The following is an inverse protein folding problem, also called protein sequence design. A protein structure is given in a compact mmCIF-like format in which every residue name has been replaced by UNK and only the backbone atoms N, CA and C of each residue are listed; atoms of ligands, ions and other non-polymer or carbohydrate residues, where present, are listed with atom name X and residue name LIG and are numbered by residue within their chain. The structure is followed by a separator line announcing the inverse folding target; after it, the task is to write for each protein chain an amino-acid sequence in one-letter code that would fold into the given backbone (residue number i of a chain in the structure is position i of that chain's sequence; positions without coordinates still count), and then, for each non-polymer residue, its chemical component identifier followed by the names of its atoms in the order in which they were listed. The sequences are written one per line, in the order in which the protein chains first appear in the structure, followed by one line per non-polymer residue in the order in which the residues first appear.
data_IF_493498131307
#
_entry.id   IF_493498131307
#
_cell.length_a   1.000
_cell.length_b   1.000
_cell.length_c   1.000
_cell.angle_alpha   90.00
_cell.angle_beta   90.00
_cell.angle_gamma   90.00
#
_symmetry.space_group_name_H-M   'P 1'
#
loop_
_entity.id
_entity.type
_entity.pdbx_description
1 polymer ?
#
# COMPACT_ATOMS: atom_id res chain seq x y z
N UNK A 1 -25.53 -47.44 38.76
CA UNK A 1 -26.78 -46.22 38.10
C UNK A 1 -27.77 -45.40 38.47
N UNK A 2 -27.78 -44.27 38.09
CA UNK A 2 -28.85 -43.36 38.18
C UNK A 2 -30.18 -43.37 38.65
N UNK A 3 -30.86 -42.71 39.45
CA UNK A 3 -31.01 -41.34 39.20
C UNK A 3 -30.98 -40.60 40.94
N UNK A 4 -30.85 -39.72 41.28
CA UNK A 4 -31.34 -38.01 42.16
C UNK A 4 -32.34 -37.42 41.03
N UNK A 5 -33.13 -37.45 41.68
CA UNK A 5 -34.53 -36.47 41.60
C UNK A 5 -34.79 -36.02 42.90
N UNK A 6 -34.67 -34.73 43.05
CA UNK A 6 -35.32 -33.59 42.56
C UNK A 6 -36.22 -33.30 43.42
N UNK A 7 -36.27 -32.36 44.49
CA UNK A 7 -37.20 -31.27 44.55
C UNK A 7 -36.33 -30.41 45.69
N UNK A 8 -36.21 -29.00 45.46
CA UNK A 8 -35.73 -27.98 45.89
C UNK A 8 -37.00 -27.02 45.92
N UNK A 9 -37.64 -26.73 46.91
CA UNK A 9 -38.80 -25.65 47.17
C UNK A 9 -38.31 -24.26 46.41
N UNK A 10 -39.51 -23.47 45.35
CA UNK A 10 -39.00 -22.24 45.19
C UNK A 10 -39.27 -21.34 46.02
N UNK A 11 -38.08 -20.42 45.64
CA UNK A 11 -38.84 -19.19 46.46
C UNK A 11 -39.71 -18.09 45.46
N UNK A 12 -40.68 -17.31 45.72
CA UNK A 12 -41.64 -16.77 45.19
C UNK A 12 -40.77 -15.51 44.85
N UNK A 13 -41.19 -14.73 44.06
CA UNK A 13 -40.99 -13.12 43.82
C UNK A 13 -39.52 -12.90 43.78
N UNK A 14 -38.86 -12.67 43.21
CA UNK A 14 -37.60 -12.06 42.66
C UNK A 14 -38.32 -10.41 42.89
N UNK A 15 -38.34 -9.94 43.63
CA UNK A 15 -38.59 -8.24 43.79
C UNK A 15 -37.31 -7.55 43.00
N UNK A 16 -38.11 -7.03 42.02
CA UNK A 16 -37.12 -5.84 41.21
C UNK A 16 -36.54 -4.89 41.78
N UNK A 17 -35.17 -5.30 42.12
CA UNK A 17 -34.52 -4.29 42.91
C UNK A 17 -32.62 -4.70 43.22
N UNK A 18 -32.25 -5.54 42.24
CA UNK A 18 -30.93 -5.86 42.27
C UNK A 18 -29.85 -4.84 42.01
N UNK A 19 -30.06 -4.30 40.80
CA UNK A 19 -29.49 -3.29 40.49
C UNK A 19 -28.70 -1.96 41.22
N UNK A 20 -29.40 -1.86 42.25
CA UNK A 20 -28.71 -1.08 43.34
C UNK A 20 -27.12 -0.92 43.77
N UNK A 21 -26.40 -0.10 43.05
CA UNK A 21 -25.30 0.32 43.27
C UNK A 21 -24.77 0.04 44.36
N UNK A 22 -24.07 -0.97 44.77
CA UNK A 22 -23.52 -1.69 46.08
C UNK A 22 -22.38 -0.65 46.61
N UNK A 23 -22.11 0.13 46.32
CA UNK A 23 -21.35 1.35 47.23
C UNK A 23 -20.99 2.63 46.35
N UNK A 24 -21.80 3.48 47.05
CA UNK A 24 -21.58 5.47 46.70
C UNK A 24 -19.81 5.38 46.98
N UNK A 25 -19.07 5.07 47.85
CA UNK A 25 -17.65 4.65 47.55
C UNK A 25 -17.15 4.64 46.41
N UNK A 26 -17.23 3.24 46.36
CA UNK A 26 -16.66 2.88 45.05
C UNK A 26 -17.35 3.65 43.22
N UNK A 27 -18.38 3.97 43.22
CA UNK A 27 -18.81 4.85 41.95
C UNK A 27 -17.86 5.93 42.44
N UNK A 28 -17.70 6.45 43.79
CA UNK A 28 -16.99 8.22 43.88
C UNK A 28 -15.61 8.16 43.46
N UNK A 29 -15.01 7.44 43.91
CA UNK A 29 -13.69 6.71 43.62
C UNK A 29 -13.38 6.44 42.25
N UNK A 30 -14.39 5.82 41.30
CA UNK A 30 -13.72 5.50 39.99
C UNK A 30 -14.06 6.68 39.00
N UNK A 31 -14.92 7.67 39.66
CA UNK A 31 -15.65 9.21 38.85
C UNK A 31 -14.34 10.23 38.74
N UNK A 32 -13.77 9.80 40.46
CA UNK A 32 -12.71 10.62 40.41
C UNK A 32 -11.45 10.57 39.33
N UNK A 33 -11.18 9.11 39.99
CA UNK A 33 -10.65 8.12 38.69
C UNK A 33 -10.43 8.84 37.25
N UNK A 34 -11.32 9.07 36.80
CA UNK A 34 -12.01 9.40 35.56
C UNK A 34 -11.78 10.72 34.93
N UNK A 35 -12.23 11.50 35.93
CA UNK A 35 -11.78 12.95 35.83
C UNK A 35 -10.65 13.16 36.06
N UNK A 36 -9.41 12.24 36.65
CA UNK A 36 -8.48 12.60 36.44
C UNK A 36 -7.34 11.89 35.26
N UNK A 37 -8.06 11.00 34.39
CA UNK A 37 -7.43 10.62 33.39
C UNK A 37 -8.09 11.79 32.60
N UNK A 38 -9.09 12.20 32.44
CA UNK A 38 -9.44 13.17 31.66
C UNK A 38 -9.01 14.59 31.37
N UNK A 39 -9.17 14.93 32.85
CA UNK A 39 -8.16 16.15 32.77
C UNK A 39 -6.30 15.88 32.81
N UNK A 40 -5.81 14.72 32.68
CA UNK A 40 -4.68 14.55 32.47
C UNK A 40 -4.82 14.55 30.83
N UNK A 41 -5.68 13.71 30.35
CA UNK A 41 -5.47 13.93 28.57
C UNK A 41 -5.80 15.13 28.32
N UNK A 42 -6.50 15.88 28.46
CA UNK A 42 -6.88 17.63 28.35
C UNK A 42 -5.48 18.32 28.66
N UNK A 43 -5.19 18.17 29.77
CA UNK A 43 -3.87 18.74 30.31
C UNK A 43 -2.96 18.58 28.98
N UNK A 44 -2.61 17.41 28.72
CA UNK A 44 -1.76 16.83 27.44
C UNK A 44 -1.86 17.54 26.00
N UNK A 45 -3.25 17.51 25.68
CA UNK A 45 -3.38 17.42 24.51
C UNK A 45 -3.51 19.39 24.37
N UNK A 46 -3.84 20.05 25.24
CA UNK A 46 -3.89 21.54 25.48
C UNK A 46 -2.72 22.28 25.56
N UNK A 47 -1.47 21.39 26.72
CA UNK A 47 -0.51 21.89 27.66
C UNK A 47 0.45 21.78 26.30
N UNK A 48 0.45 21.11 25.25
CA UNK A 48 1.34 20.85 24.30
C UNK A 48 1.56 21.97 24.00
N UNK A 49 3.00 22.72 23.95
CA UNK A 49 3.29 23.25 22.98
C UNK A 49 3.57 23.61 22.12
N UNK A 50 3.06 24.43 20.85
CA UNK A 50 3.30 24.60 19.46
C UNK A 50 4.79 24.38 19.18
N UNK A 51 5.04 23.37 18.18
CA UNK A 51 6.24 23.01 18.20
C UNK A 51 6.88 24.03 16.94
N UNK A 52 7.76 24.43 16.86
CA UNK A 52 8.73 25.19 15.98
C UNK A 52 9.36 24.15 14.57
N UNK A 53 9.12 23.65 13.83
CA UNK A 53 9.80 22.42 12.95
C UNK A 53 11.15 23.52 12.52
N UNK A 54 12.21 23.38 12.42
CA UNK A 54 13.21 24.43 11.91
C UNK A 54 13.28 24.02 10.21
N UNK A 55 12.38 23.56 9.23
CA UNK A 55 12.22 23.45 8.61
C UNK A 55 13.02 24.18 7.41
N UNK A 56 13.07 25.57 7.61
CA UNK A 56 14.31 26.19 6.98
C UNK A 56 15.45 26.41 6.99
N UNK A 57 16.14 25.19 8.00
CA UNK A 57 17.33 24.81 7.85
C UNK A 57 17.65 23.70 7.39
N UNK A 58 16.44 22.50 7.71
CA UNK A 58 16.48 21.86 6.43
C UNK A 58 16.72 21.92 4.99
N UNK A 59 15.63 22.63 4.81
CA UNK A 59 15.94 23.52 3.38
C UNK A 59 17.33 24.23 2.76
N UNK A 60 17.77 24.78 3.94
CA UNK A 60 18.91 25.59 3.56
C UNK A 60 19.71 24.21 3.22
N UNK A 61 20.39 23.42 3.94
CA UNK A 61 21.19 22.00 3.96
C UNK A 61 21.00 21.20 2.95
N UNK A 62 19.62 21.12 2.50
CA UNK A 62 19.14 20.10 1.54
C UNK A 62 20.01 21.15 -0.03
N UNK A 63 19.50 22.54 0.13
CA UNK A 63 19.85 22.98 -0.95
C UNK A 63 21.62 23.07 -1.44
N UNK A 64 22.23 23.27 -0.36
CA UNK A 64 23.49 22.90 -0.09
C UNK A 64 24.28 21.35 -0.78
N UNK A 65 23.36 20.61 -0.35
CA UNK A 65 23.42 19.21 -0.48
C UNK A 65 23.23 18.77 -1.66
N UNK A 66 21.87 19.50 -2.50
CA UNK A 66 21.53 19.02 -3.90
C UNK A 66 22.01 19.78 -5.00
N UNK A 67 23.34 19.81 -4.85
CA UNK A 67 23.67 20.85 -6.07
C UNK A 67 23.92 19.76 -8.01
N UNK A 68 23.39 20.56 -8.05
CA UNK A 68 23.28 20.97 -9.49
C UNK A 68 23.44 22.15 -10.50
N UNK A 69 24.01 22.96 -10.69
CA UNK A 69 23.63 24.36 -11.24
C UNK A 69 22.97 23.98 -12.85
N UNK A 70 22.58 25.37 -13.03
CA UNK A 70 21.61 26.14 -14.28
C UNK A 70 20.45 25.27 -14.70
N UNK A 71 20.14 24.18 -14.39
CA UNK A 71 18.71 23.52 -14.66
C UNK A 71 17.97 23.64 -13.24
N UNK A 72 17.25 24.03 -12.95
CA UNK A 72 16.01 23.75 -11.64
C UNK A 72 14.58 24.13 -13.07
N UNK A 73 14.45 23.17 -13.36
CA UNK A 73 13.19 22.90 -14.51
C UNK A 73 12.00 23.18 -12.60
N UNK A 74 11.05 24.23 -13.10
CA UNK A 74 10.15 25.15 -12.32
C UNK A 74 10.01 23.77 -10.91
N UNK A 75 10.28 23.86 -9.65
CA UNK A 75 10.36 22.76 -8.44
C UNK A 75 8.78 22.54 -8.28
N UNK A 76 8.21 23.09 -8.98
CA UNK A 76 6.20 22.86 -8.83
C UNK A 76 5.93 21.89 -9.80
N UNK A 77 7.03 21.14 -10.58
CA UNK A 77 6.48 20.17 -11.93
C UNK A 77 7.55 18.32 -10.61
N UNK A 78 7.82 18.79 -9.90
CA UNK A 78 9.31 17.31 -9.43
C UNK A 78 8.05 16.45 -8.70
N UNK A 79 7.91 14.98 -9.54
CA UNK A 79 7.40 14.27 -9.28
C UNK A 79 8.07 13.14 -7.91
N UNK A 80 7.71 12.54 -7.07
CA UNK A 80 8.47 11.50 -6.15
C UNK A 80 8.40 10.66 -6.69
N UNK A 81 9.59 9.92 -6.69
CA UNK A 81 9.89 8.43 -7.62
C UNK A 81 9.89 7.47 -6.67
N UNK A 82 9.02 6.63 -7.02
CA UNK A 82 9.11 5.57 -6.15
C UNK A 82 9.41 4.65 -5.58
N UNK A 83 8.96 4.52 -4.17
CA UNK A 83 9.98 3.49 -3.35
C UNK A 83 10.27 2.11 -4.11
N UNK A 84 9.34 1.33 -4.32
CA UNK A 84 9.30 -0.04 -4.79
C UNK A 84 8.82 -0.16 -5.90
N UNK A 85 8.96 -1.04 -7.01
CA UNK A 85 8.22 -1.57 -8.12
C UNK A 85 7.56 -2.95 -7.72
N UNK A 86 6.80 -3.68 -8.05
CA UNK A 86 6.03 -4.01 -7.84
C UNK A 86 5.71 -4.55 -9.22
N UNK A 87 6.49 -6.11 -9.64
CA UNK A 87 5.87 -6.47 -11.03
C UNK A 87 5.03 -7.65 -10.80
N UNK A 88 3.80 -7.71 -11.90
CA UNK A 88 3.35 -8.82 -12.31
C UNK A 88 3.32 -9.13 -13.50
N UNK A 89 4.38 -10.37 -13.65
CA UNK A 89 4.46 -11.10 -15.05
C UNK A 89 3.35 -12.31 -15.47
N UNK A 90 2.41 -12.42 -16.48
CA UNK A 90 1.56 -13.20 -17.01
C UNK A 90 2.81 -13.90 -18.23
N UNK A 91 2.46 -15.18 -18.17
CA UNK A 91 3.28 -16.25 -19.05
C UNK A 91 1.82 -17.22 -19.54
N UNK A 92 1.76 -17.24 -20.57
CA UNK A 92 1.12 -18.41 -21.08
C UNK A 92 1.18 -20.13 -21.33
N UNK A 93 2.71 -20.35 -21.48
CA UNK A 93 3.22 -21.32 -21.60
C UNK A 93 4.52 -21.85 -20.22
N UNK A 94 4.16 -22.92 -20.13
CA UNK A 94 5.17 -23.57 -18.83
C UNK A 94 6.73 -23.22 -19.12
N UNK A 95 6.99 -23.43 -20.72
CA UNK A 95 8.57 -23.52 -21.57
C UNK A 95 9.06 -21.81 -21.22
N UNK A 96 8.24 -20.86 -21.13
CA UNK A 96 8.74 -19.01 -20.37
C UNK A 96 9.05 -19.18 -19.51
N UNK A 97 8.25 -20.05 -18.47
CA UNK A 97 8.63 -19.90 -16.80
C UNK A 97 10.41 -19.70 -16.41
N UNK A 98 11.79 -20.37 -17.02
CA UNK A 98 12.90 -20.75 -16.53
C UNK A 98 13.43 -19.67 -16.80
N UNK A 99 12.81 -18.90 -18.13
CA UNK A 99 14.00 -17.50 -18.64
C UNK A 99 13.47 -16.68 -17.87
N UNK A 100 11.85 -16.31 -17.58
CA UNK A 100 11.05 -15.09 -16.56
C UNK A 100 11.42 -15.25 -15.30
N UNK A 101 12.03 -16.48 -14.93
CA UNK A 101 12.24 -16.56 -13.13
C UNK A 101 14.15 -15.90 -13.57
N UNK A 102 14.48 -16.38 -14.18
CA UNK A 102 16.18 -16.00 -14.80
C UNK A 102 16.60 -14.28 -14.53
N UNK A 103 15.35 -14.01 -15.23
CA UNK A 103 15.26 -12.55 -15.71
C UNK A 103 15.08 -11.94 -14.37
N UNK A 104 13.80 -12.11 -13.33
CA UNK A 104 13.37 -11.40 -12.72
C UNK A 104 14.24 -11.68 -11.51
N UNK A 105 15.08 -13.07 -11.13
CA UNK A 105 16.29 -12.89 -10.32
C UNK A 105 17.20 -11.87 -10.64
N UNK A 106 17.99 -11.57 -11.72
CA UNK A 106 18.94 -10.84 -12.54
C UNK A 106 18.78 -9.05 -11.99
N UNK A 107 17.26 -9.09 -12.27
CA UNK A 107 17.09 -7.92 -12.00
C UNK A 107 16.73 -7.28 -10.43
N UNK A 108 15.79 -8.23 -9.93
CA UNK A 108 16.24 -7.99 -8.30
C UNK A 108 17.64 -8.04 -7.75
N UNK A 109 18.47 -9.06 -8.30
CA UNK A 109 20.08 -8.74 -7.82
C UNK A 109 20.49 -7.79 -8.29
N UNK A 110 20.39 -6.87 -9.30
CA UNK A 110 20.76 -5.80 -9.66
C UNK A 110 20.38 -4.59 -9.12
N UNK A 111 19.15 -4.12 -8.73
CA UNK A 111 18.77 -3.50 -8.13
C UNK A 111 18.58 -3.39 -6.36
N UNK A 112 19.14 -4.50 -6.21
CA UNK A 112 19.52 -5.09 -4.46
C UNK A 112 20.90 -4.12 -4.37
N UNK A 113 20.81 -3.29 -3.61
CA UNK A 113 22.16 -2.88 -3.24
C UNK A 113 23.65 -3.90 -2.50
N UNK A 114 24.64 -3.21 -2.61
CA UNK A 114 25.32 -3.58 -2.41
C UNK A 114 24.61 -4.59 -0.58
N UNK A 115 25.26 -5.63 -0.25
CA UNK A 115 24.94 -6.31 0.79
C UNK A 115 25.86 -5.61 2.42
N UNK A 116 27.13 -4.83 1.50
CA UNK A 116 27.86 -4.49 2.56
C UNK A 116 27.45 -3.12 3.53
N UNK A 117 26.15 -2.60 3.56
CA UNK A 117 25.54 -1.33 4.24
C UNK A 117 24.23 -2.41 5.05
N UNK A 118 24.26 -3.26 5.35
CA UNK A 118 22.98 -3.84 5.97
C UNK A 118 23.52 -4.19 7.47
N UNK A 119 23.95 -3.22 7.90
CA UNK A 119 24.09 -3.18 9.70
C UNK A 119 22.80 -3.12 10.22
N UNK A 120 22.28 -4.20 10.86
CA UNK A 120 20.78 -4.40 11.49
C UNK A 120 20.56 -2.58 12.20
N UNK A 121 19.60 -2.50 11.53
CA UNK A 121 18.49 -1.82 11.70
C UNK A 121 17.22 -1.79 10.79
N UNK A 122 16.27 -2.33 10.49
CA UNK A 122 15.11 -1.76 9.59
C UNK A 122 16.01 -0.77 8.72
N UNK A 123 16.00 -0.53 7.83
CA UNK A 123 15.09 -0.36 6.47
C UNK A 123 15.77 -0.92 5.59
N UNK A 124 14.34 -1.48 4.54
CA UNK A 124 14.00 -2.36 3.18
C UNK A 124 15.11 -1.53 2.29
N UNK A 125 15.74 -1.68 1.61
CA UNK A 125 16.58 -1.39 0.09
C UNK A 125 15.49 -0.67 -0.23
N UNK A 126 16.42 0.60 -0.91
CA UNK A 126 15.12 1.88 -1.48
C UNK A 126 15.15 1.23 -2.74
N UNK A 127 15.11 0.45 -3.66
CA UNK A 127 15.21 -0.26 -4.88
C UNK A 127 14.92 -1.41 -4.78
N UNK A 128 13.86 -1.85 -3.93
CA UNK A 128 13.06 -3.47 -4.55
C UNK A 128 12.18 -3.13 -5.69
N UNK A 129 12.53 -4.52 -6.55
CA UNK A 129 11.19 -5.10 -7.10
C UNK A 129 10.76 -6.94 -6.55
N UNK A 130 9.38 -5.92 -6.37
CA UNK A 130 8.76 -7.42 -5.84
C UNK A 130 8.19 -8.06 -7.17
N UNK A 131 7.96 -9.18 -7.32
CA UNK A 131 7.41 -10.05 -8.10
C UNK A 131 6.53 -11.11 -8.24
N UNK A 132 5.74 -11.28 -8.80
CA UNK A 132 4.67 -12.60 -9.11
C UNK A 132 4.91 -12.87 -10.48
N UNK A 133 5.11 -14.55 -10.90
CA UNK A 133 4.82 -15.00 -12.01
C UNK A 133 3.64 -15.98 -11.84
N UNK A 134 2.68 -15.53 -12.63
CA UNK A 134 1.00 -16.03 -12.97
C UNK A 134 0.87 -17.22 -14.43
N UNK A 135 1.10 -18.49 -14.35
CA UNK A 135 0.78 -18.89 -15.62
C UNK A 135 -0.67 -19.30 -16.09
N UNK A 136 -1.20 -18.49 -17.25
CA UNK A 136 -2.74 -18.10 -17.82
C UNK A 136 -2.66 -18.46 -19.32
N UNK A 137 -2.65 -19.88 -19.68
CA UNK A 137 -2.43 -20.59 -20.89
C UNK A 137 -4.14 -20.28 -21.78
N UNK A 138 -5.15 -20.73 -21.02
CA UNK A 138 -6.61 -20.74 -21.58
C UNK A 138 -6.96 -19.58 -21.97
N UNK A 139 -7.10 -18.43 -21.18
CA UNK A 139 -7.04 -16.96 -21.94
C UNK A 139 -6.77 -16.86 -23.17
N UNK A 140 -5.19 -17.04 -23.59
CA UNK A 140 -4.55 -16.58 -24.97
C UNK A 140 -4.59 -18.11 -25.79
N UNK A 141 -5.10 -19.02 -25.55
CA UNK A 141 -5.68 -20.06 -26.44
C UNK A 141 -6.76 -19.98 -27.15
N UNK A 142 -7.72 -19.48 -26.37
CA UNK A 142 -9.33 -18.86 -27.52
C UNK A 142 -8.83 -17.61 -28.53
N UNK A 143 -8.34 -16.65 -27.89
CA UNK A 143 -7.64 -15.85 -29.08
C UNK A 143 -6.73 -16.13 -29.80
N UNK A 144 -6.01 -17.24 -29.67
CA UNK A 144 -4.94 -17.37 -30.81
C UNK A 144 -6.10 -18.55 -31.91
N UNK A 145 -6.95 -19.54 -31.18
CA UNK A 145 -7.86 -20.28 -32.19
C UNK A 145 -8.57 -19.63 -32.97
N UNK A 146 -8.96 -18.60 -32.28
CA UNK A 146 -10.37 -17.60 -33.33
C UNK A 146 -9.09 -16.44 -34.31
N UNK A 147 -7.45 -16.41 -33.92
CA UNK A 147 -6.71 -15.81 -35.08
C UNK A 147 -6.53 -16.81 -35.81
N UNK A 148 -5.97 -17.95 -35.68
CA UNK A 148 -5.60 -19.17 -36.68
C UNK A 148 -7.03 -19.54 -37.80
N UNK A 149 -7.97 -19.26 -37.27
CA UNK A 149 -9.07 -20.15 -37.82
C UNK A 149 -9.34 -19.18 -39.01
N UNK A 150 -9.10 -17.32 -38.53
CA UNK A 150 -9.50 -16.72 -39.56
C UNK A 150 -8.48 -16.50 -40.59
N UNK A 151 -7.23 -16.80 -40.36
CA UNK A 151 -6.12 -16.77 -41.43
C UNK A 151 -6.35 -18.17 -41.97
N UNK A 152 -7.02 -19.02 -41.53
CA UNK A 152 -7.31 -20.07 -42.48
C UNK A 152 -8.57 -19.97 -43.16
N UNK A 153 -9.05 -19.09 -42.61
CA UNK A 153 -10.39 -18.88 -43.98
C UNK A 153 -9.90 -17.86 -45.47
N UNK A 154 -9.11 -17.85 -45.18
CA UNK A 154 -8.25 -17.01 -46.52
C UNK A 154 -8.34 -15.24 -46.22
N UNK A 155 -8.56 -15.02 -44.71
CA UNK A 155 -8.79 -13.58 -44.14
C UNK A 155 -7.45 -13.24 -43.45
N UNK A 156 -6.47 -13.14 -43.88
CA UNK A 156 -5.10 -12.83 -43.09
C UNK A 156 -5.54 -11.18 -42.21
N UNK A 157 -5.76 -11.80 -41.16
CA UNK A 157 -5.91 -10.69 -39.99
C UNK A 157 -5.09 -9.86 -40.31
N UNK A 158 -5.77 -8.58 -39.82
CA UNK A 158 -4.44 -7.18 -39.89
C UNK A 158 -3.84 -7.08 -38.85
N UNK A 159 -2.39 -6.66 -39.00
CA UNK A 159 -1.48 -6.13 -37.81
C UNK A 159 -2.06 -5.85 -36.76
N UNK A 160 -2.86 -4.42 -36.95
CA UNK A 160 -3.89 -3.73 -36.04
C UNK A 160 -4.70 -4.57 -35.11
N UNK A 161 -5.25 -5.89 -36.50
CA UNK A 161 -6.14 -6.42 -35.42
C UNK A 161 -5.66 -7.48 -34.79
N UNK A 162 -4.47 -8.05 -34.80
CA UNK A 162 -3.94 -8.71 -33.90
C UNK A 162 -3.58 -8.52 -32.68
N UNK A 163 -2.89 -6.94 -33.33
CA UNK A 163 -2.41 -6.57 -31.76
C UNK A 163 -3.33 -5.94 -30.64
N UNK A 164 -4.62 -5.43 -31.41
CA UNK A 164 -5.26 -4.78 -30.63
C UNK A 164 -6.10 -6.07 -30.21
N UNK A 165 -6.41 -6.89 -30.13
CA UNK A 165 -6.76 -8.51 -29.42
C UNK A 165 -5.89 -9.05 -28.29
N UNK A 166 -4.54 -8.70 -28.44
CA UNK A 166 -3.18 -8.99 -27.65
C UNK A 166 -3.62 -7.86 -26.37
N UNK A 167 -3.68 -7.16 -26.72
CA UNK A 167 -3.56 -5.60 -25.84
C UNK A 167 -4.67 -5.91 -25.24
N UNK A 168 -5.80 -6.22 -25.61
CA UNK A 168 -6.76 -6.14 -25.05
C UNK A 168 -6.90 -7.53 -23.67
N UNK A 169 -6.69 -8.54 -24.56
CA UNK A 169 -6.05 -9.98 -24.02
C UNK A 169 -5.08 -9.09 -22.35
N UNK A 170 -3.89 -8.60 -22.69
CA UNK A 170 -2.89 -8.19 -21.45
C UNK A 170 -3.82 -7.32 -20.47
N UNK A 171 -4.50 -6.63 -21.22
CA UNK A 171 -5.10 -5.66 -20.16
C UNK A 171 -6.53 -6.36 -19.11
N UNK A 172 -6.67 -7.31 -19.57
CA UNK A 172 -7.97 -8.58 -18.87
C UNK A 172 -6.88 -9.55 -17.70
N UNK A 173 -5.96 -9.43 -18.41
CA UNK A 173 -5.20 -10.19 -17.81
C UNK A 173 -4.35 -9.86 -16.21
N UNK A 174 -4.02 -8.41 -16.59
CA UNK A 174 -3.13 -7.26 -15.81
C UNK A 174 -4.34 -6.84 -15.12
N UNK A 175 -5.79 -6.90 -14.96
CA UNK A 175 -7.02 -6.56 -14.37
C UNK A 175 -6.76 -5.31 -13.59
N UNK A 176 -6.08 -4.28 -14.40
CA UNK A 176 -5.64 -2.89 -13.95
C UNK A 176 -4.50 -2.97 -12.54
N UNK A 177 -3.91 -3.57 -12.43
CA UNK A 177 -2.62 -3.74 -11.13
C UNK A 177 -2.01 -2.21 -11.27
N UNK A 178 -1.56 -1.47 -12.35
CA UNK A 178 -1.34 -0.72 -12.66
C UNK A 178 -2.01 1.02 -11.76
N UNK A 179 -3.36 0.47 -11.88
CA UNK A 179 -4.50 1.32 -10.89
C UNK A 179 -4.64 1.11 -9.57
N UNK A 180 -4.31 0.16 -8.97
CA UNK A 180 -4.07 -0.51 -7.81
C UNK A 180 -3.01 0.42 -6.51
N UNK A 181 -2.78 1.82 -6.84
CA UNK A 181 -1.85 2.48 -5.72
C UNK A 181 -1.95 1.98 -4.28
N UNK A 182 -3.02 1.79 -3.97
CA UNK A 182 -3.06 1.68 -2.34
C UNK A 182 -3.18 0.37 -1.76
N UNK A 183 -3.93 -0.57 -2.56
CA UNK A 183 -4.24 -2.21 -2.03
C UNK A 183 -3.73 -2.75 -0.97
N UNK A 184 -2.02 -2.45 -1.37
CA UNK A 184 -1.29 -3.99 -0.49
C UNK A 184 -0.45 -3.65 0.32
N UNK A 185 -0.24 -2.89 0.70
CA UNK A 185 0.22 -2.64 1.78
C UNK A 185 -0.19 -1.73 2.75
N UNK A 186 -0.21 -2.33 4.36
CA UNK A 186 -0.62 -1.99 5.27
C UNK A 186 0.25 -0.71 6.05
N UNK A 187 1.52 -0.50 5.37
CA UNK A 187 2.58 0.77 5.82
C UNK A 187 2.31 1.85 5.23
N UNK A 188 1.76 2.77 5.62
CA UNK A 188 1.04 4.10 5.06
C UNK A 188 2.63 5.17 4.42
N UNK A 189 3.65 4.63 4.88
CA UNK A 189 4.62 4.80 3.62
C UNK A 189 5.54 4.05 2.54
N UNK A 190 5.00 2.91 1.88
CA UNK A 190 5.43 2.34 0.81
C UNK A 190 4.66 2.31 0.02
N UNK A 191 4.71 3.53 -1.34
CA UNK A 191 4.04 3.91 -2.16
C UNK A 191 4.63 2.35 -3.37
N UNK A 192 4.19 1.94 -3.83
CA UNK A 192 4.43 1.04 -5.00
C UNK A 192 4.28 1.06 -6.09
N UNK A 193 4.65 1.48 -7.36
CA UNK A 193 4.88 1.28 -8.62
C UNK A 193 4.33 0.27 -9.40
N UNK A 194 2.94 -0.65 -9.32
CA UNK A 194 2.84 -1.98 -10.02
C UNK A 194 3.27 -1.47 -11.07
N UNK A 195 3.37 -2.76 -11.93
CA UNK A 195 3.74 -2.85 -13.83
C UNK A 195 3.49 -4.20 -13.66
N UNK A 196 2.60 -4.41 -14.98
CA UNK A 196 2.06 -5.33 -15.81
C UNK A 196 2.84 -5.68 -16.99
N UNK A 197 2.97 -6.98 -17.42
CA UNK A 197 4.03 -7.63 -18.22
C UNK A 197 3.17 -8.94 -18.30
N UNK A 198 2.38 -9.08 -19.91
CA UNK A 198 1.88 -10.59 -20.05
C UNK A 198 3.00 -11.03 -21.39
N UNK A 199 3.18 -12.20 -21.32
CA UNK A 199 3.89 -13.18 -22.32
C UNK A 199 3.13 -14.18 -23.07
N UNK A 200 2.88 -14.02 -24.42
CA UNK A 200 1.95 -14.21 -25.56
C UNK A 200 2.68 -14.86 -26.43
N UNK A 201 2.69 -16.50 -26.65
CA UNK A 201 3.25 -17.11 -27.73
C UNK A 201 2.19 -17.32 -28.44
N UNK A 202 2.42 -16.96 -29.63
CA UNK A 202 1.97 -16.92 -30.91
C UNK A 202 2.55 -17.06 -32.09
N UNK A 203 1.62 -18.47 -32.68
CA UNK A 203 1.84 -18.75 -34.18
C UNK A 203 2.38 -17.58 -35.43
N UNK A 204 3.18 -17.96 -35.38
CA UNK A 204 4.27 -16.83 -36.99
C UNK A 204 3.21 -17.03 -37.94
N UNK A 205 2.46 -17.70 -37.99
CA UNK A 205 1.23 -17.43 -39.37
C UNK A 205 0.27 -16.43 -39.41
N UNK A 206 0.27 -16.16 -37.79
CA UNK A 206 -1.02 -14.84 -37.60
C UNK A 206 -0.24 -13.66 -37.45
N UNK A 207 1.28 -13.77 -37.18
CA UNK A 207 2.24 -12.43 -37.06
C UNK A 207 2.61 -12.03 -38.44
N UNK A 208 2.87 -10.47 -38.65
CA UNK A 208 2.93 -9.89 -39.54
C UNK A 208 4.58 -9.99 -39.49
N UNK A 209 5.00 -10.35 -40.64
CA UNK A 209 6.55 -10.85 -41.59
C UNK A 209 7.20 -10.39 -40.88
N UNK A 210 7.72 -8.76 -40.06
CA UNK A 210 8.79 -8.44 -39.62
C UNK A 210 8.25 -8.96 -37.74
N UNK A 211 7.46 -9.62 -36.92
CA UNK A 211 7.01 -10.02 -36.22
C UNK A 211 7.19 -11.57 -35.94
N UNK A 212 7.15 -12.22 -36.93
CA UNK A 212 7.21 -13.46 -36.88
C UNK A 212 8.66 -14.47 -36.96
N UNK A 213 9.34 -12.93 -36.80
CA UNK A 213 10.81 -13.92 -37.00
C UNK A 213 11.74 -13.14 -35.62
N UNK A 214 10.79 -12.40 -34.31
CA UNK A 214 11.59 -12.21 -33.25
C UNK A 214 10.83 -11.67 -32.25
N UNK A 215 11.04 -12.02 -31.16
CA UNK A 215 10.42 -11.42 -29.77
C UNK A 215 10.04 -10.15 -29.93
N UNK A 216 8.97 -9.56 -29.76
CA UNK A 216 8.32 -7.94 -30.15
C UNK A 216 7.45 -7.78 -28.70
N UNK A 217 7.87 -6.80 -28.22
CA UNK A 217 7.05 -6.16 -26.80
C UNK A 217 6.91 -4.63 -27.01
N UNK A 218 5.88 -4.63 -26.69
CA UNK A 218 4.80 -3.46 -26.78
C UNK A 218 4.39 -2.69 -25.52
N UNK A 219 4.82 -1.89 -25.43
CA UNK A 219 4.04 -0.78 -23.90
C UNK A 219 2.67 -0.30 -24.66
N UNK A 220 1.85 -0.95 -23.71
CA UNK A 220 0.12 -0.43 -23.72
C UNK A 220 0.15 1.26 -23.21
N UNK A 221 0.59 1.02 -21.97
CA UNK A 221 0.99 2.31 -20.90
C UNK A 221 2.02 2.60 -20.92
N UNK A 222 2.23 3.16 -19.72
CA UNK A 222 3.98 3.59 -18.71
C UNK A 222 3.99 2.34 -18.13
N UNK A 223 3.29 1.67 -17.38
CA UNK A 223 2.70 0.94 -16.40
C UNK A 223 2.47 -0.50 -16.86
N UNK A 224 1.72 -0.73 -18.26
CA UNK A 224 1.25 -2.05 -18.90
C UNK A 224 2.04 -2.07 -20.18
N UNK A 225 2.63 -3.57 -20.31
CA UNK A 225 3.04 -4.11 -21.75
C UNK A 225 3.05 -5.57 -22.15
N UNK A 226 3.36 -5.44 -23.18
CA UNK A 226 2.97 -7.36 -23.46
C UNK A 226 4.15 -7.70 -24.28
N UNK A 227 4.44 -9.02 -23.93
CA UNK A 227 5.33 -9.59 -25.34
C UNK A 227 4.71 -10.54 -26.20
N UNK A 228 5.04 -10.42 -26.99
CA UNK A 228 4.68 -11.36 -28.48
C UNK A 228 5.93 -12.10 -29.05
N UNK A 229 5.88 -13.48 -28.39
CA UNK A 229 7.23 -15.03 -28.80
C UNK A 229 6.39 -15.29 -30.02
N UNK A 230 6.95 -15.30 -31.24
CA UNK A 230 6.66 -16.26 -32.85
C UNK A 230 6.49 -17.99 -32.05
N UNK A 231 6.60 -18.67 -32.72
CA UNK A 231 5.79 -20.35 -31.90
C UNK A 231 6.19 -20.66 -33.83
N UNK A 232 6.46 -21.62 -34.20
CA UNK A 232 6.88 -22.24 -35.30
C UNK A 232 5.49 -23.75 -35.42
N UNK A 233 4.34 -23.29 -36.13
CA UNK A 233 3.49 -24.58 -36.60
C UNK A 233 4.17 -25.70 -37.02
N UNK A 234 3.77 -26.94 -36.33
CA UNK A 234 4.62 -28.10 -36.39
C UNK A 234 2.95 -28.46 -38.03
N UNK A 235 4.04 -29.10 -39.42
CA UNK A 235 3.77 -29.15 -40.33
C UNK A 235 2.57 -30.23 -39.75
N UNK A 236 0.94 -29.28 -40.00
CA UNK A 236 0.03 -30.06 -40.10
C UNK A 236 -0.26 -30.71 -41.60
N UNK A 237 0.43 -31.35 -42.00
CA UNK A 237 -0.07 -32.43 -43.14
C UNK A 237 -1.41 -33.47 -43.09
N UNK A 238 -1.59 -33.35 -41.95
CA UNK A 238 -2.72 -34.83 -41.74
C UNK A 238 -3.95 -34.18 -41.02
N UNK A 239 -4.26 -33.05 -41.23
CA UNK A 239 -5.30 -32.24 -40.69
C UNK A 239 -6.55 -32.28 -42.13
N UNK A 240 -6.70 -32.89 -42.35
CA UNK A 240 -7.73 -33.18 -43.73
C UNK A 240 -9.60 -33.53 -42.94
N UNK A 241 -9.55 -33.13 -41.75
CA UNK A 241 -11.13 -33.66 -41.28
C UNK A 241 -11.98 -32.42 -41.11
N UNK A 242 -12.66 -31.95 -42.16
CA UNK A 242 -13.86 -30.86 -41.56
C UNK A 242 -14.83 -31.53 -40.49
N UNK A 243 -15.10 -30.43 -39.65
CA UNK A 243 -16.53 -30.44 -38.55
C UNK A 243 -15.79 -30.16 -37.41
N UNK A 244 -16.20 -30.17 -36.22
CA UNK A 244 -16.08 -29.80 -34.82
C UNK A 244 -14.68 -30.59 -34.46
N UNK A 245 -14.35 -31.82 -34.82
CA UNK A 245 -12.78 -32.32 -34.55
C UNK A 245 -11.57 -31.59 -34.83
N UNK A 246 -12.04 -31.09 -35.96
CA UNK A 246 -11.16 -29.93 -36.82
C UNK A 246 -10.45 -28.47 -35.68
N UNK A 247 -11.88 -28.30 -35.35
CA UNK A 247 -11.66 -27.03 -34.26
C UNK A 247 -10.94 -27.40 -32.80
N UNK A 248 -11.48 -28.89 -32.47
CA UNK A 248 -10.69 -29.66 -31.37
C UNK A 248 -9.50 -29.74 -31.76
N UNK A 249 -8.91 -30.43 -32.59
CA UNK A 249 -7.91 -30.75 -33.23
C UNK A 249 -6.90 -29.33 -33.18
N UNK A 250 -7.28 -28.46 -34.11
CA UNK A 250 -6.74 -26.48 -33.97
C UNK A 250 -6.02 -26.63 -32.30
N UNK A 251 -7.44 -26.40 -31.33
CA UNK A 251 -6.93 -26.00 -30.25
C UNK A 251 -6.15 -26.94 -29.25
N UNK A 252 -5.99 -27.98 -29.59
CA UNK A 252 -4.87 -29.10 -29.47
C UNK A 252 -3.67 -28.83 -29.75
N UNK A 253 -3.65 -28.67 -31.00
CA UNK A 253 -2.37 -28.30 -31.80
C UNK A 253 -1.81 -26.99 -31.57
N UNK A 254 -2.61 -25.72 -30.72
CA UNK A 254 -2.26 -24.59 -30.87
C UNK A 254 -2.08 -24.59 -29.02
N UNK A 255 -2.45 -25.09 -28.26
CA UNK A 255 -2.41 -25.06 -26.71
C UNK A 255 -0.88 -24.47 -26.32
N UNK A 256 -1.29 -23.35 -25.52
CA UNK A 256 0.13 -23.09 -25.26
C UNK A 256 0.51 -23.84 -24.03
N UNK A 257 -0.47 -25.07 -23.57
CA UNK A 257 0.27 -25.57 -22.05
C UNK A 257 0.86 -27.02 -23.01
N UNK A 258 0.91 -27.31 -23.84
CA UNK A 258 1.90 -28.12 -25.10
C UNK A 258 3.15 -27.53 -25.76
N UNK A 259 3.21 -26.45 -25.53
CA UNK A 259 4.20 -25.96 -26.14
C UNK A 259 5.98 -26.48 -25.36
N UNK A 260 6.76 -26.67 -26.24
CA UNK A 260 8.08 -26.72 -25.44
C UNK A 260 9.19 -25.66 -26.09
N UNK A 261 10.46 -25.67 -25.37
CA UNK A 261 11.19 -24.69 -25.90
C UNK A 261 11.68 -24.53 -27.22
N UNK A 262 11.36 -25.98 -28.20
CA UNK A 262 12.18 -26.24 -29.76
C UNK A 262 10.68 -25.41 -30.30
N UNK A 263 9.41 -25.05 -29.65
CA UNK A 263 8.25 -24.69 -30.70
C UNK A 263 8.76 -23.25 -30.80
N UNK A 264 9.39 -22.70 -30.41
CA UNK A 264 9.77 -21.16 -30.59
C UNK A 264 10.44 -20.89 -31.58
N UNK A 265 10.42 -19.93 -32.36
CA UNK A 265 11.50 -18.99 -33.40
C UNK A 265 12.34 -18.64 -33.10
N UNK A 266 13.57 -18.93 -32.71
CA UNK A 266 14.58 -18.41 -31.24
C UNK A 266 15.85 -17.41 -32.22
N UNK A 267 16.35 -16.26 -32.11
CA UNK A 267 17.21 -16.06 -32.47
C UNK A 267 18.50 -15.85 -31.92
N UNK A 268 18.24 -16.02 -30.44
CA UNK A 268 19.44 -16.18 -29.67
C UNK A 268 19.29 -17.82 -29.37
N UNK A 269 20.52 -18.04 -28.43
CA UNK A 269 21.14 -19.45 -28.57
C UNK A 269 20.15 -20.09 -27.74
N UNK A 270 19.64 -19.86 -26.75
CA UNK A 270 17.92 -20.48 -26.21
C UNK A 270 17.10 -19.45 -25.87
N UNK A 271 16.03 -20.21 -26.09
CA UNK A 271 14.70 -19.64 -25.47
C UNK A 271 15.01 -18.54 -24.28
N UNK A 272 15.49 -18.94 -23.05
CA UNK A 272 15.83 -18.41 -21.85
C UNK A 272 16.80 -17.21 -22.18
N UNK A 273 17.46 -17.22 -22.64
CA UNK A 273 18.02 -15.94 -23.35
C UNK A 273 18.03 -14.94 -23.81
N UNK A 274 16.56 -15.43 -24.64
CA UNK A 274 15.34 -14.49 -25.62
C UNK A 274 14.74 -14.01 -24.82
N UNK A 275 13.89 -14.64 -23.65
CA UNK A 275 13.39 -14.32 -23.07
C UNK A 275 13.35 -13.34 -21.97
N UNK A 276 14.70 -13.84 -21.22
CA UNK A 276 15.75 -12.94 -20.61
C UNK A 276 15.80 -11.65 -21.25
N UNK A 277 16.53 -11.51 -22.20
CA UNK A 277 16.52 -9.76 -22.90
C UNK A 277 14.98 -9.09 -23.04
N UNK A 278 13.86 -9.78 -23.48
CA UNK A 278 13.21 -8.93 -24.25
C UNK A 278 12.18 -8.39 -22.53
N UNK A 279 12.45 -9.55 -21.41
CA UNK A 279 11.81 -9.57 -20.51
C UNK A 279 12.53 -7.96 -19.38
N UNK A 280 14.00 -7.66 -19.02
CA UNK A 280 14.58 -6.98 -19.11
C UNK A 280 14.51 -5.66 -19.50
N UNK A 281 14.52 -5.90 -20.78
CA UNK A 281 14.40 -4.35 -21.87
C UNK A 281 13.11 -3.91 -21.40
N UNK A 282 11.89 -4.60 -21.46
CA UNK A 282 10.79 -3.92 -20.87
C UNK A 282 10.85 -3.47 -19.50
N UNK A 283 11.39 -4.04 -18.67
CA UNK A 283 11.35 -3.75 -17.36
C UNK A 283 12.05 -2.52 -17.08
N UNK A 284 13.46 -2.29 -17.51
CA UNK A 284 13.94 -1.15 -17.80
C UNK A 284 13.39 -0.07 -18.22
N UNK A 285 12.45 -0.20 -19.40
CA UNK A 285 11.85 0.80 -20.31
C UNK A 285 11.01 1.43 -18.87
N UNK A 286 10.19 0.73 -17.93
CA UNK A 286 9.25 1.04 -17.51
C UNK A 286 9.39 1.18 -15.97
N UNK A 287 10.24 1.29 -15.50
CA UNK A 287 11.59 1.89 -14.38
C UNK A 287 12.46 3.24 -14.96
N UNK A 288 12.29 3.48 -15.99
CA UNK A 288 13.44 4.08 -16.75
C UNK A 288 14.67 4.43 -16.32
N UNK A 289 14.88 3.09 -16.63
CA UNK A 289 16.64 2.64 -16.57
C UNK A 289 17.04 2.63 -18.22
N UNK A 290 18.06 2.72 -18.16
CA UNK A 290 18.62 2.24 -19.68
C UNK A 290 18.88 1.12 -19.87
N UNK A 291 19.67 0.26 -19.12
CA UNK A 291 19.80 -1.25 -18.69
C UNK A 291 20.19 -1.94 -17.55
N UNK A 292 20.39 -3.26 -17.40
CA UNK A 292 20.28 -4.19 -16.05
C UNK A 292 22.28 -3.72 -15.84
N UNK A 293 23.12 -2.93 -16.55
CA UNK A 293 24.11 -3.37 -16.39
C UNK A 293 24.73 -2.22 -15.18
N UNK A 294 25.92 -2.55 -14.50
CA UNK A 294 26.07 -1.97 -12.89
C UNK A 294 26.23 -0.41 -12.85
N UNK A 295 26.81 0.19 -14.39
CA UNK A 295 27.12 1.40 -14.31
C UNK A 295 25.72 2.12 -14.38
N UNK A 296 24.69 1.63 -15.64
CA UNK A 296 23.49 2.29 -15.42
C UNK A 296 22.68 2.22 -14.39
N UNK A 297 22.52 0.85 -13.47
CA UNK A 297 21.61 1.01 -12.71
C UNK A 297 22.34 1.95 -11.17
N UNK A 298 24.05 2.18 -11.01
CA UNK A 298 24.51 3.18 -10.48
C UNK A 298 24.41 4.41 -10.93
N UNK A 299 24.16 5.26 -12.62
CA UNK A 299 23.73 6.31 -12.59
C UNK A 299 22.34 6.38 -12.54
N UNK A 300 21.51 5.77 -12.72
CA UNK A 300 19.51 5.67 -12.19
C UNK A 300 19.60 6.27 -10.57
N UNK A 301 20.17 5.15 -9.79
CA UNK A 301 20.14 5.32 -8.44
C UNK A 301 20.67 6.81 -8.24
N UNK A 302 22.17 7.32 -8.51
CA UNK A 302 22.03 8.66 -8.16
C UNK A 302 21.04 9.71 -8.72
N UNK A 303 20.45 9.40 -9.62
CA UNK A 303 19.69 10.08 -10.87
C UNK A 303 17.68 10.18 -9.89
N UNK A 304 17.54 9.11 -9.05
CA UNK A 304 16.63 9.13 -8.52
C UNK A 304 16.81 9.95 -6.84
N UNK A 305 18.13 9.61 -5.66
CA UNK A 305 18.04 10.14 -5.04
C UNK A 305 18.41 12.11 -5.64
N UNK A 306 19.21 12.17 -6.01
CA UNK A 306 19.08 13.68 -6.74
C UNK A 306 17.73 14.16 -6.91
N UNK A 307 16.86 13.28 -7.84
CA UNK A 307 15.46 13.77 -7.92
C UNK A 307 14.50 14.04 -6.14
N UNK A 308 14.81 12.92 -5.66
CA UNK A 308 13.96 12.96 -4.05
C UNK A 308 14.57 14.49 -3.36
N UNK A 309 15.95 14.76 -3.74
CA UNK A 309 16.56 15.74 -2.79
C UNK A 309 15.94 17.09 -3.71
N UNK A 310 15.33 17.41 -4.43
CA UNK A 310 14.79 18.57 -5.27
C UNK A 310 13.46 18.26 -4.82
N UNK A 311 12.70 17.06 -4.20
CA UNK A 311 11.13 16.98 -4.73
C UNK A 311 11.08 17.58 -2.86
N UNK A 312 11.67 16.81 -1.78
CA UNK A 312 11.99 17.40 -0.52
C UNK A 312 11.97 18.64 -0.31
N UNK A 313 13.02 19.55 -0.69
CA UNK A 313 13.02 20.96 -1.14
C UNK A 313 11.86 21.26 -1.32
N UNK A 314 10.90 20.88 -3.05
CA UNK A 314 9.68 21.86 -3.40
C UNK A 314 8.33 21.12 -2.05
N UNK A 315 8.67 19.91 -1.54
CA UNK A 315 7.68 19.80 -0.40
C UNK A 315 7.71 20.30 0.84
N UNK A 316 8.78 20.42 1.83
CA UNK A 316 8.81 21.64 2.66
C UNK A 316 8.87 23.25 2.32
N UNK A 317 9.43 23.56 1.56
CA UNK A 317 9.34 25.20 0.69
C UNK A 317 7.10 25.15 0.64
N UNK A 318 6.86 24.02 0.40
CA UNK A 318 4.98 23.80 0.19
C UNK A 318 4.58 24.12 1.41
N UNK A 319 5.06 22.98 2.41
CA UNK A 319 4.69 23.10 3.53
C UNK A 319 4.83 24.15 4.82
N UNK A 320 6.19 25.30 4.62
CA UNK A 320 6.66 26.30 5.13
C UNK A 320 5.29 27.41 4.93
N UNK A 321 4.89 27.41 3.33
CA UNK A 321 4.18 28.39 2.63
C UNK A 321 2.78 28.24 3.32
N UNK A 322 2.23 27.13 3.43
CA UNK A 322 0.90 26.80 4.02
C UNK A 322 0.88 27.11 5.50
N UNK A 323 1.82 26.66 6.14
CA UNK A 323 2.24 27.08 7.65
C UNK A 323 2.12 28.57 7.52
N UNK A 324 2.87 29.67 7.06
CA UNK A 324 2.63 30.77 7.08
C UNK A 324 1.70 31.21 6.59
N UNK A 325 0.61 30.84 5.85
CA UNK A 325 -0.72 31.16 5.31
C UNK A 325 -1.85 31.35 6.98
N UNK A 326 -1.69 30.67 7.79
CA UNK A 326 -2.37 29.55 8.46
C UNK A 326 -2.11 29.79 9.89
N UNK A 327 -1.71 30.97 10.17
CA UNK A 327 -1.04 31.69 11.79
C UNK A 327 -1.56 31.00 12.83
N UNK A 328 -3.14 30.62 12.61
CA UNK A 328 -3.96 30.16 13.71
C UNK A 328 -4.01 28.62 13.63
N UNK A 329 -3.28 27.82 13.20
CA UNK A 329 -3.01 26.70 13.00
C UNK A 329 -1.97 25.91 14.08
N UNK A 330 -1.58 25.36 14.79
CA UNK A 330 -1.00 24.48 16.16
C UNK A 330 -0.26 23.35 15.37
N UNK A 331 0.97 23.24 15.13
CA UNK A 331 1.69 22.15 14.85
C UNK A 331 1.85 21.33 15.76
N UNK A 332 1.27 20.06 16.03
CA UNK A 332 1.47 18.75 17.14
C UNK A 332 2.54 18.32 17.16
N UNK A 333 2.43 18.21 19.06
CA UNK A 333 4.08 17.63 19.12
C UNK A 333 4.44 16.49 18.74
N UNK A 334 3.59 15.46 18.53
CA UNK A 334 3.66 14.16 17.57
C UNK A 334 4.39 14.41 16.24
N UNK A 335 4.44 15.59 15.69
CA UNK A 335 5.64 16.07 14.40
C UNK A 335 6.89 16.05 14.88
N UNK A 336 7.49 16.71 15.68
CA UNK A 336 8.29 16.52 16.03
C UNK A 336 9.65 15.31 15.47
N UNK A 337 8.66 13.63 15.75
CA UNK A 337 9.60 12.55 15.86
C UNK A 337 9.53 12.29 14.20
N UNK A 338 8.55 13.14 13.43
CA UNK A 338 8.66 12.79 11.73
C UNK A 338 9.52 13.37 11.33
N UNK A 339 9.12 14.61 11.88
CA UNK A 339 10.24 15.76 11.34
C UNK A 339 11.95 15.51 11.56
N UNK A 340 11.89 14.92 13.18
CA UNK A 340 13.49 14.32 13.11
C UNK A 340 14.21 13.13 12.04
N UNK A 341 13.08 12.06 11.84
CA UNK A 341 13.14 11.51 10.72
C UNK A 341 13.48 11.74 9.50
N UNK A 342 12.96 12.56 9.12
CA UNK A 342 13.37 13.90 7.67
C UNK A 342 14.78 13.99 8.16
N UNK A 343 15.03 14.59 8.99
CA UNK A 343 16.15 15.56 9.79
C UNK A 343 17.30 14.24 8.96
N UNK A 344 17.23 13.03 9.97
CA UNK A 344 17.99 12.06 9.85
C UNK A 344 18.14 11.50 8.15
N UNK A 345 17.42 11.40 7.71
CA UNK A 345 17.03 11.30 6.14
C UNK A 345 18.34 12.19 5.12
N UNK A 346 18.06 13.16 5.67
CA UNK A 346 18.52 14.25 4.85
C UNK A 346 20.43 14.12 5.32
N UNK A 347 20.82 14.19 6.40
CA UNK A 347 21.84 13.92 6.98
C UNK A 347 22.60 12.92 6.35
N UNK A 348 22.12 11.52 6.41
CA UNK A 348 22.45 10.12 5.94
C UNK A 348 22.52 10.44 3.93
N UNK A 349 22.07 12.01 3.93
CA UNK A 349 21.94 11.19 2.20
C UNK A 349 20.83 10.80 1.68
N UNK A 350 20.02 9.86 2.55
CA UNK A 350 18.96 8.94 2.04
C UNK A 350 17.80 10.19 1.32
N UNK A 351 17.94 10.47 0.24
CA UNK A 351 17.31 11.61 0.12
C UNK A 351 16.04 11.32 -0.66
N UNK A 352 15.48 9.81 -1.11
CA UNK A 352 14.25 9.37 -1.43
C UNK A 352 13.33 8.94 -0.40
N UNK A 353 13.88 8.32 0.85
CA UNK A 353 13.26 8.48 2.19
C UNK A 353 12.83 10.01 2.54
N UNK A 354 13.97 10.96 2.39
CA UNK A 354 13.65 12.54 2.83
C UNK A 354 12.44 12.98 2.05
N UNK A 355 12.01 12.66 0.77
CA UNK A 355 11.13 13.32 0.05
C UNK A 355 10.10 12.32 0.88
N UNK A 356 9.79 11.36 0.90
CA UNK A 356 8.55 10.93 1.74
C UNK A 356 8.19 11.45 3.01
N UNK A 357 9.21 11.40 4.03
CA UNK A 357 8.98 11.73 5.15
C UNK A 357 8.66 13.18 4.95
N UNK A 358 9.03 13.83 4.09
CA UNK A 358 8.36 15.54 3.60
C UNK A 358 7.20 15.30 3.08
N UNK A 359 6.76 14.49 2.25
CA UNK A 359 5.18 13.96 2.19
C UNK A 359 4.64 14.11 3.09
N UNK A 360 4.82 13.14 3.79
CA UNK A 360 3.76 12.86 5.18
C UNK A 360 3.57 14.00 6.04
N UNK A 361 4.78 14.86 5.66
CA UNK A 361 4.39 16.61 6.40
C UNK A 361 3.14 17.39 5.48
N UNK A 362 3.58 17.16 4.27
CA UNK A 362 2.63 18.24 3.28
C UNK A 362 1.09 17.82 3.83
N UNK A 363 0.29 18.73 3.54
CA UNK A 363 -1.34 19.06 3.55
C UNK A 363 -2.17 18.49 2.53
N UNK A 364 -1.99 17.21 2.81
CA UNK A 364 -3.49 16.79 1.72
C UNK A 364 -4.96 17.19 2.18
N UNK A 365 -5.78 18.05 1.08
CA UNK A 365 -6.83 18.30 1.28
C UNK A 365 -7.99 17.64 1.12
N UNK A 366 -7.59 16.21 1.43
CA UNK A 366 -8.41 14.93 1.50
C UNK A 366 -8.39 14.01 1.89
N UNK A 367 -6.99 13.64 2.67
CA UNK A 367 -6.51 13.09 3.55
C UNK A 367 -6.37 13.27 5.04
N UNK A 368 -6.56 13.14 5.82
CA UNK A 368 -6.51 13.66 7.19
C UNK A 368 -5.09 12.29 7.64
N UNK A 369 -4.24 12.30 8.45
CA UNK A 369 -3.92 12.48 9.78
C UNK A 369 -3.99 14.10 9.81
N UNK A 370 -4.80 14.60 11.41
CA UNK A 370 -4.91 16.01 11.03
C UNK A 370 -3.46 16.73 11.79
N UNK A 371 -2.66 17.08 11.07
CA UNK A 371 -1.93 18.14 11.73
C UNK A 371 -2.23 19.10 11.80
N UNK A 372 -3.24 19.78 12.00
CA UNK A 372 -3.69 20.77 12.96
C UNK A 372 -5.19 20.78 13.20
N UNK A 373 -5.86 20.57 14.19
CA UNK A 373 -7.28 21.24 15.02
C UNK A 373 -6.85 22.71 14.77
N UNK A 374 -8.13 23.57 14.54
CA UNK A 374 -8.22 24.79 14.67
C UNK A 374 -8.67 25.07 16.16
N UNK A 375 -7.93 26.06 16.62
CA UNK A 375 -8.03 26.06 18.25
C UNK A 375 -9.27 26.27 18.95
N UNK A 376 -10.26 26.95 17.82
CA UNK A 376 -11.47 27.11 18.38
C UNK A 376 -12.64 25.52 17.94
N UNK A 377 -12.27 24.74 17.47
CA UNK A 377 -12.34 23.53 17.26
C UNK A 377 -11.85 22.47 18.20
N UNK A 378 -10.83 22.57 18.67
CA UNK A 378 -10.32 21.88 19.50
C UNK A 378 -10.53 22.38 21.31
N UNK A 379 -10.63 23.63 21.56
CA UNK A 379 -11.35 23.90 22.57
C UNK A 379 -12.83 23.38 22.97
N UNK A 380 -13.82 23.43 21.46
CA UNK A 380 -15.14 23.78 21.47
C UNK A 380 -15.38 21.76 21.67
N UNK A 381 -14.54 20.52 20.97
CA UNK A 381 -14.35 18.90 20.54
C UNK A 381 -13.82 19.17 22.63
N UNK A 382 -12.81 19.55 23.00
CA UNK A 382 -12.42 19.18 24.48
C UNK A 382 -13.86 19.91 25.55
N UNK A 383 -14.19 21.15 25.09
CA UNK A 383 -15.95 21.78 25.89
C UNK A 383 -17.00 20.56 25.93
N UNK A 384 -16.80 20.05 25.02
CA UNK A 384 -17.93 18.74 24.83
C UNK A 384 -17.42 17.82 25.17
N UNK A 385 -16.32 17.12 25.30
CA UNK A 385 -15.84 15.49 26.00
C UNK A 385 -16.37 15.98 27.57
N UNK A 386 -15.46 17.39 27.80
CA UNK A 386 -16.08 17.67 29.03
C UNK A 386 -17.20 17.66 30.07
N UNK A 387 -18.31 18.16 29.11
CA UNK A 387 -19.76 18.52 29.53
C UNK A 387 -20.03 17.00 30.48
N UNK A 388 -20.16 15.65 29.91
CA UNK A 388 -20.47 14.50 30.64
C UNK A 388 -20.21 14.57 31.67
N UNK A 389 -18.52 14.99 32.01
CA UNK A 389 -18.15 14.35 32.96
C UNK A 389 -18.64 15.48 34.14
N UNK A 390 -18.42 16.51 34.04
CA UNK A 390 -19.14 17.91 35.15
C UNK A 390 -20.24 17.60 35.48
N UNK A 391 -20.72 16.88 34.77
CA UNK A 391 -22.69 16.56 35.22
C UNK A 391 -22.63 14.99 36.11
N UNK A 392 -21.72 14.04 35.84
CA UNK A 392 -21.19 13.08 36.51
C UNK A 392 -20.82 13.38 37.94
N UNK A 393 -20.03 14.51 37.75
CA UNK A 393 -19.28 14.39 39.35
C UNK A 393 -20.50 15.75 39.93
N UNK A 394 -20.67 16.57 39.82
CA UNK A 394 -22.43 17.04 39.76
C UNK A 394 -22.83 15.92 40.74
N UNK A 395 -23.60 14.81 40.02
CA UNK A 395 -24.38 13.66 40.57
C UNK A 395 -23.80 12.96 41.88
N UNK A 396 -22.47 12.58 41.52
CA UNK A 396 -21.48 12.01 42.49
C UNK A 396 -21.32 12.86 44.05
N UNK A 397 -21.17 14.45 43.81
CA UNK A 397 -21.46 15.06 44.95
C UNK A 397 -22.60 14.68 45.59
N UNK A 398 -23.78 14.93 44.77
CA UNK A 398 -25.29 15.08 45.21
C UNK A 398 -25.21 13.34 46.01
N UNK A 399 -25.08 12.34 45.26
CA UNK A 399 -25.19 10.97 46.05
C UNK A 399 -24.49 10.87 47.66
N UNK A 400 -23.18 11.69 47.99
CA UNK A 400 -22.00 11.81 48.86
C UNK A 400 -23.10 12.75 49.81
N UNK A 401 -24.03 13.96 49.49
CA UNK A 401 -24.24 14.33 50.02
C UNK A 401 -25.44 13.84 50.70
N UNK A 402 -26.44 13.23 49.93
CA UNK A 402 -27.58 12.49 50.24
C UNK A 402 -27.41 11.09 51.45
N UNK A 403 -26.12 9.82 50.95
CA UNK A 403 -25.67 9.17 51.78
C UNK A 403 -25.57 9.95 53.26
N UNK A 404 -24.47 11.25 53.43
CA UNK A 404 -24.22 11.74 54.76
C UNK A 404 -25.50 12.47 55.34
N UNK A 405 -26.05 13.00 54.65
CA UNK A 405 -27.90 12.95 55.67
C UNK A 405 -28.10 11.55 56.20
N UNK A 406 -28.28 10.75 55.33
CA UNK A 406 -29.14 9.65 55.65
C UNK A 406 -28.42 8.99 56.85
N UNK A 407 -26.65 8.82 56.89
CA UNK A 407 -25.86 8.32 58.32
C UNK A 407 -26.10 9.26 59.47
N UNK A 408 -26.36 10.34 59.32
CA UNK A 408 -26.40 11.24 60.12
C UNK A 408 -27.79 11.17 61.01
N UNK A 409 -29.00 10.82 59.69
CA UNK A 409 -30.01 10.96 60.40
C UNK A 409 -30.51 9.27 61.20
N UNK A 410 -29.65 8.01 60.85
CA UNK A 410 -29.61 6.96 61.70
C UNK A 410 -28.64 7.14 62.71
N UNK A 411 -27.79 7.50 62.62
CA UNK A 411 -27.19 7.77 63.90
C UNK A 411 -27.92 8.42 65.01
N UNK A 412 -28.48 9.60 64.10
CA UNK A 412 -29.75 10.14 65.42
C UNK A 412 -31.09 9.70 66.21
N UNK A 413 -31.29 8.71 64.86
CA UNK A 413 -31.93 7.53 65.20
C UNK A 413 -31.58 6.14 66.09
N UNK A 414 -30.55 6.53 65.96
CA UNK A 414 -29.69 4.97 67.01
C UNK A 414 -29.43 5.50 68.39
N UNK A 415 -29.13 7.10 68.22
CA UNK A 415 -28.48 7.42 69.54
C UNK A 415 -30.16 7.13 70.35
N UNK A 416 -31.58 8.03 69.82
CA UNK A 416 -32.84 7.96 70.36
C UNK A 416 -33.22 6.65 70.80
N UNK A 417 -32.78 5.59 70.17
CA UNK A 417 -33.16 3.87 70.62
C UNK A 417 -32.07 3.74 72.11
N UNK A 418 -31.05 4.01 71.73
CA UNK A 418 -30.33 3.85 73.06
C UNK A 418 -30.58 4.25 74.25
N UNK A 419 -30.90 5.48 74.51
CA UNK A 419 -31.64 6.48 75.49
C UNK A 419 -33.05 5.73 75.62
N UNK A 420 -33.80 5.39 74.76
CA UNK A 420 -35.11 4.68 74.90
C UNK A 420 -34.55 3.17 75.97
N UNK A 421 -33.64 3.00 75.71
CA UNK A 421 -33.72 1.51 76.42
C UNK A 421 -32.49 1.79 77.79
N UNK A 422 -32.13 2.98 77.72
CA UNK A 422 -32.02 2.74 79.04
C UNK A 422 -32.70 3.54 80.56
N UNK A 423 -34.12 4.01 79.88
CA UNK A 423 -35.32 4.53 80.55
C UNK A 423 -36.49 3.20 80.63
N UNK A 424 -36.29 1.69 80.60
CA UNK A 424 -36.73 1.05 80.60
C UNK A 424 -35.74 0.09 81.54
#
# INVERSE_FOLDING_TARGET
MVSTDSQLPLPLSASSEEWRRNSTRSFSALNAFIFLVVILVHWTTLSREHVELPMSRVVADLRARCAAPADIPALTSALLPAAFYGLGVWVDSPALLPGVHAALALAKERLAGSPRTAVATVPLPVHTLYSFVRLQSRMRDNVVTELVNQARSGNLPSTRHVMRKLDHLASQQQLGLPSLKHAFFPEIGQEIELLGLSLFSVPASVLPEGAASKVQCFLVDVRQGYCVLPVEESDASDADSGGADAEASIKAHFSASSLTPVSYRLRAASLEAEVLAALLSVIAQQIGLVSFKPADVAAWKRSREQLGCLYTIASLSSTMRSVAANTNMAIPHGMERMFADLERHVQSRSFLRAARAADDLQFHPSLTPQLHIPWEHAAVTHLIVLLPILSSMLLTARFLVEERRRNRARARAAAKATDAKKTQ
#
